data_IF_290954306068
#
_entry.id   IF_290954306068
#
_cell.length_a   1.000
_cell.length_b   1.000
_cell.length_c   1.000
_cell.angle_alpha   90.00
_cell.angle_beta   90.00
_cell.angle_gamma   90.00
#
_symmetry.space_group_name_H-M   'P 1'
#
loop_
_entity.id
_entity.type
_entity.pdbx_description
1 polymer ?
#
# COMPACT_ATOMS: atom_id res chain seq x y z
N UNK A 1 21.23 12.17 -24.63
CA UNK A 1 21.11 12.06 -23.09
C UNK A 1 19.77 11.28 -23.43
N UNK A 2 19.99 9.90 -22.90
CA UNK A 2 18.43 8.86 -22.76
C UNK A 2 17.76 9.65 -21.47
N UNK A 3 16.47 9.96 -21.69
CA UNK A 3 15.57 10.46 -21.00
C UNK A 3 15.05 8.44 -20.39
N UNK A 4 15.41 8.55 -19.04
CA UNK A 4 15.56 7.30 -18.02
C UNK A 4 14.05 6.55 -18.02
N UNK A 5 13.37 6.42 -18.92
CA UNK A 5 11.97 5.96 -18.76
C UNK A 5 11.65 5.28 -17.19
N UNK A 6 11.13 6.06 -16.45
CA UNK A 6 10.71 6.00 -14.99
C UNK A 6 8.98 4.94 -15.15
N UNK A 7 9.73 3.72 -14.71
CA UNK A 7 8.39 2.56 -15.14
C UNK A 7 7.76 2.67 -13.76
N UNK A 8 6.68 3.13 -13.79
CA UNK A 8 6.08 3.41 -12.58
C UNK A 8 5.48 1.99 -12.51
N UNK A 9 5.59 1.10 -11.39
CA UNK A 9 4.90 -0.19 -10.70
C UNK A 9 3.62 0.01 -10.04
N UNK A 10 2.20 -0.41 -10.47
CA UNK A 10 1.16 -0.48 -9.65
C UNK A 10 0.75 -1.71 -8.98
N UNK A 11 1.21 -2.18 -7.68
CA UNK A 11 -0.05 -3.61 -7.58
C UNK A 11 -0.67 -3.93 -6.50
N UNK A 12 -1.95 -4.69 -7.48
CA UNK A 12 -3.33 -4.54 -6.59
C UNK A 12 -2.64 -5.21 -5.32
N UNK A 13 -3.02 -5.55 -4.25
CA UNK A 13 -2.54 -5.86 -3.04
C UNK A 13 -3.74 -7.12 -2.19
N UNK A 14 -3.73 -7.52 -1.78
CA UNK A 14 -4.98 -8.07 -0.71
C UNK A 14 -4.87 -7.72 0.42
N UNK A 15 -6.04 -7.24 1.53
CA UNK A 15 -5.80 -6.86 2.72
C UNK A 15 -5.49 -7.59 3.43
N UNK A 16 -5.49 -8.97 3.30
CA UNK A 16 -4.48 -9.89 4.55
C UNK A 16 -2.98 -9.91 4.24
N UNK A 17 -2.27 -9.10 3.59
CA UNK A 17 -0.93 -8.87 3.13
C UNK A 17 -0.39 -8.23 4.49
N UNK A 18 0.55 -9.08 5.18
CA UNK A 18 1.61 -8.29 5.98
C UNK A 18 2.26 -7.10 5.68
N UNK A 19 2.24 -6.34 5.88
CA UNK A 19 3.37 -5.13 5.61
C UNK A 19 4.15 -4.66 7.45
N UNK A 20 5.59 -4.61 6.96
CA UNK A 20 6.62 -4.21 7.55
C UNK A 20 6.40 -2.85 7.85
N UNK A 21 5.92 -2.30 8.91
CA UNK A 21 6.03 -1.15 9.14
C UNK A 21 7.31 -0.40 10.22
N UNK A 22 7.71 -1.22 10.98
CA UNK A 22 9.06 -0.76 11.62
C UNK A 22 9.96 -2.55 11.50
N UNK A 23 11.12 -2.28 12.12
CA UNK A 23 11.96 -3.17 11.91
C UNK A 23 11.54 -4.12 13.21
N UNK A 24 11.46 -5.27 12.31
CA UNK A 24 10.76 -6.34 13.59
C UNK A 24 9.38 -6.02 13.63
N UNK A 25 8.73 -5.56 13.15
CA UNK A 25 6.90 -4.82 13.46
C UNK A 25 6.56 -5.59 12.12
N UNK A 26 5.66 -6.50 11.63
CA UNK A 26 4.46 -7.07 10.74
C UNK A 26 3.34 -6.67 11.38
N UNK A 27 2.59 -5.57 10.39
CA UNK A 27 0.76 -5.54 10.60
C UNK A 27 0.34 -6.00 9.32
N UNK A 28 -0.75 -6.72 9.30
CA UNK A 28 -1.34 -6.77 8.50
C UNK A 28 -2.03 -5.47 7.64
N UNK A 29 -1.96 -5.24 6.33
CA UNK A 29 -2.84 -4.23 6.17
C UNK A 29 -4.30 -3.73 6.32
N UNK A 30 -5.25 -5.07 6.77
CA UNK A 30 -6.74 -4.62 6.89
C UNK A 30 -6.61 -3.45 8.95
N UNK A 31 -5.37 -3.39 9.52
CA UNK A 31 -5.35 -3.20 10.91
C UNK A 31 -4.57 -1.97 10.82
N UNK A 32 -4.23 -1.62 9.42
CA UNK A 32 -3.73 -0.43 9.41
C UNK A 32 -4.57 1.10 9.58
N UNK A 33 -5.82 0.61 10.17
CA UNK A 33 -6.67 2.00 10.60
C UNK A 33 -7.57 2.42 9.54
N UNK A 34 -7.74 1.63 8.44
CA UNK A 34 -8.72 1.88 7.06
C UNK A 34 -9.83 1.72 7.70
N UNK A 35 -11.16 2.81 7.58
CA UNK A 35 -12.17 3.20 7.81
C UNK A 35 -12.85 3.72 6.44
N UNK A 36 -14.52 3.13 6.05
CA UNK A 36 -15.38 3.70 5.16
C UNK A 36 -14.92 5.45 5.08
N UNK A 37 -14.77 5.88 4.10
CA UNK A 37 -14.20 7.64 3.89
C UNK A 37 -12.48 8.19 4.02
N UNK A 38 -11.99 6.47 4.84
CA UNK A 38 -10.36 7.13 4.98
C UNK A 38 -9.55 7.16 3.42
N UNK A 39 -8.69 7.40 3.83
CA UNK A 39 -6.91 7.57 2.83
C UNK A 39 -6.19 7.32 3.15
N UNK A 40 -4.96 6.00 2.99
CA UNK A 40 -4.20 6.00 4.03
C UNK A 40 -2.94 6.06 2.39
N UNK A 41 -1.87 6.95 3.04
CA UNK A 41 -0.71 6.73 2.48
C UNK A 41 0.77 6.55 3.47
N UNK A 42 1.41 5.54 2.88
CA UNK A 42 2.77 5.04 3.78
C UNK A 42 3.88 5.07 2.56
N UNK A 43 5.21 5.58 3.42
CA UNK A 43 6.16 5.59 2.37
C UNK A 43 7.39 4.60 3.11
N UNK A 44 8.31 4.03 2.46
CA UNK A 44 8.97 3.30 2.57
C UNK A 44 8.24 1.49 3.49
N UNK A 45 7.49 1.24 3.04
CA UNK A 45 6.73 0.06 3.51
C UNK A 45 7.54 -1.06 2.66
N UNK A 46 8.38 -2.10 3.87
CA UNK A 46 8.62 -3.62 3.65
C UNK A 46 7.71 -4.67 3.18
N UNK A 47 7.21 -5.09 1.85
CA UNK A 47 6.33 -5.84 1.99
C UNK A 47 6.45 -7.60 2.45
N UNK A 48 7.90 -8.08 2.13
CA UNK A 48 8.39 -9.25 2.35
C UNK A 48 8.98 -9.62 3.74
N UNK A 49 8.69 -11.22 4.14
CA UNK A 49 10.07 -11.53 5.54
C UNK A 49 10.67 -11.87 4.62
N UNK A 50 11.41 -11.89 3.30
CA UNK A 50 12.58 -12.60 2.86
C UNK A 50 13.45 -12.27 2.41
N UNK A 51 14.76 -11.99 2.88
CA UNK A 51 15.53 -11.27 2.90
C UNK A 51 16.34 -11.54 1.53
N UNK A 52 15.98 -11.51 0.34
CA UNK A 52 16.36 -11.91 -1.18
C UNK A 52 15.53 -10.21 -1.81
N UNK A 53 14.55 -9.85 -1.55
CA UNK A 53 14.24 -8.78 -2.39
C UNK A 53 14.51 -7.93 -1.56
N UNK A 54 15.50 -6.93 -2.04
CA UNK A 54 16.56 -5.72 -1.82
C UNK A 54 15.19 -5.16 -1.09
N UNK A 55 15.73 -4.44 0.23
CA UNK A 55 15.34 -3.26 0.57
C UNK A 55 14.72 -2.00 -0.57
N UNK A 56 13.81 -2.54 -1.14
CA UNK A 56 13.14 -1.84 -1.73
C UNK A 56 12.16 -1.10 -1.11
N UNK A 57 12.48 0.41 -1.03
CA UNK A 57 11.52 1.20 -0.25
C UNK A 57 10.31 1.12 -1.11
N UNK A 58 8.55 0.35 -0.96
CA UNK A 58 7.45 0.50 -1.88
C UNK A 58 6.37 1.36 -0.56
N UNK A 59 5.90 2.18 -1.76
CA UNK A 59 4.84 3.33 -0.80
C UNK A 59 3.86 2.17 -0.88
N UNK A 60 2.96 2.85 -0.10
CA UNK A 60 1.66 1.41 0.14
C UNK A 60 0.74 2.92 0.03
N UNK A 61 -0.58 3.04 -0.93
CA UNK A 61 -2.11 3.82 -0.75
C UNK A 61 -2.60 2.80 -0.30
N UNK A 62 -3.61 3.29 0.27
CA UNK A 62 -4.62 2.36 0.79
C UNK A 62 -6.18 3.88 0.77
N UNK A 63 -7.22 3.17 0.30
CA UNK A 63 -8.16 3.84 0.13
C UNK A 63 -9.59 3.17 -0.03
N UNK A 64 -10.31 3.37 1.55
CA UNK A 64 -11.66 3.04 1.38
C UNK A 64 -13.22 4.52 1.07
N UNK A 65 -13.69 3.94 0.14
CA UNK A 65 -14.84 4.71 -0.48
C UNK A 65 -15.87 4.77 0.55
N UNK A 66 -16.21 5.94 1.44
CA UNK A 66 -17.18 6.33 2.02
C UNK A 66 -18.45 5.41 1.25
N UNK A 67 -19.65 5.13 2.35
CA UNK A 67 -21.13 4.89 1.75
C UNK A 67 -21.79 5.93 0.98
N UNK A 68 -22.01 5.54 -0.34
CA UNK A 68 -22.89 7.03 -0.78
C UNK A 68 -24.16 6.15 -1.90
N UNK A 69 -25.37 7.05 -1.38
CA UNK A 69 -26.78 6.67 -1.63
C UNK A 69 -26.37 5.40 -1.53
N UNK A 70 -26.92 4.38 -0.57
CA UNK A 70 -27.31 2.99 -0.24
C UNK A 70 -25.72 2.43 -0.56
N UNK A 71 -24.96 2.42 -1.34
CA UNK A 71 -23.98 1.33 -1.94
C UNK A 71 -22.48 1.70 -0.77
N UNK A 72 -22.17 0.25 0.01
CA UNK A 72 -21.21 0.45 0.76
C UNK A 72 -20.37 -1.30 0.46
N UNK A 73 -19.36 0.19 0.00
CA UNK A 73 -17.98 -0.84 0.03
C UNK A 73 -17.75 -1.73 1.04
N UNK A 74 -17.74 -2.65 0.82
CA UNK A 74 -17.49 -3.87 1.96
C UNK A 74 -16.03 -3.76 2.30
N UNK A 75 -15.21 -3.68 1.40
CA UNK A 75 -13.91 -3.79 1.55
C UNK A 75 -12.75 -2.35 0.88
N UNK A 76 -11.61 -1.78 1.91
CA UNK A 76 -10.99 -1.14 0.96
C UNK A 76 -10.18 -1.53 -0.11
N UNK A 77 -9.23 -1.35 -0.69
CA UNK A 77 -8.40 -1.37 -2.01
C UNK A 77 -6.87 -0.65 -1.48
N UNK A 78 -5.97 -1.36 -1.71
CA UNK A 78 -4.61 -1.70 -1.71
C UNK A 78 -3.49 -1.37 -3.00
N UNK A 79 -2.66 -0.30 -3.15
CA UNK A 79 -2.11 -0.43 -4.19
C UNK A 79 -0.61 -0.35 -3.28
N UNK A 80 0.11 -0.91 -4.02
CA UNK A 80 1.83 -0.87 -4.02
C UNK A 80 2.60 -0.48 -4.68
N UNK A 81 3.33 0.65 -4.94
CA UNK A 81 3.57 1.30 -5.96
C UNK A 81 5.09 2.33 -5.25
N UNK A 82 6.02 2.16 -6.18
CA UNK A 82 7.31 2.79 -6.18
C UNK A 82 6.80 4.30 -6.51
N UNK A 83 6.25 5.16 -6.50
CA UNK A 83 6.16 6.35 -6.22
C UNK A 83 6.33 7.39 -5.29
N UNK A 84 7.82 7.96 -5.37
CA UNK A 84 8.33 8.82 -4.44
C UNK A 84 7.67 10.08 -3.91
N UNK A 85 6.71 10.32 -4.51
CA UNK A 85 5.90 11.58 -3.82
C UNK A 85 4.29 11.60 -4.77
N UNK A 86 3.13 11.78 -4.36
CA UNK A 86 1.52 12.29 -4.50
C UNK A 86 1.38 13.52 -4.66
#
# INVERSE_FOLDING_TARGET
MASEAEFILLFKTKKSTNVKIKEGIYQEMRALGLSPGTKLFLNDVNVTKEQGFGEFNFNLAGKWKKTYRGFKTKEPWYILTNFGDL
#
